data_IF_830460065432
#
_entry.id   IF_830460065432
#
_cell.length_a   1.000
_cell.length_b   1.000
_cell.length_c   1.000
_cell.angle_alpha   90.00
_cell.angle_beta   90.00
_cell.angle_gamma   90.00
#
_symmetry.space_group_name_H-M   'P 1'
#
loop_
_entity.id
_entity.type
_entity.pdbx_description
1 polymer ?
#
# COMPACT_ATOMS: atom_id res chain seq x y z
N UNK A 1 3.10 18.05 -4.59
CA UNK A 1 2.98 18.93 -4.79
C UNK A 1 1.29 19.06 -4.75
N UNK A 2 1.26 20.08 -3.45
CA UNK A 2 0.23 20.58 -2.70
C UNK A 2 -0.19 22.09 -3.71
N UNK A 3 -0.94 21.70 -5.01
CA UNK A 3 -1.59 22.95 -5.56
C UNK A 3 -2.68 23.65 -4.77
N UNK A 4 -2.43 25.19 -5.22
CA UNK A 4 -3.66 25.94 -4.15
C UNK A 4 -4.86 25.31 -4.69
N UNK A 5 -5.41 24.81 -3.59
CA UNK A 5 -6.80 24.41 -3.12
C UNK A 5 -7.71 25.26 -3.48
N UNK A 6 -9.36 25.07 -4.14
CA UNK A 6 -10.20 26.12 -4.38
C UNK A 6 -10.62 26.17 -3.04
N UNK A 7 -11.70 27.19 -2.56
CA UNK A 7 -12.52 27.51 -1.14
C UNK A 7 -12.84 25.94 -0.93
N UNK A 8 -13.97 25.62 -1.76
CA UNK A 8 -15.08 24.47 -1.56
C UNK A 8 -13.79 22.85 -1.46
N UNK A 9 -12.94 22.89 -2.15
CA UNK A 9 -11.66 22.00 -2.09
C UNK A 9 -11.56 21.56 -0.42
N UNK A 10 -11.18 23.41 -0.39
CA UNK A 10 -10.42 23.18 1.09
C UNK A 10 -12.03 23.08 2.19
N UNK A 11 -12.99 23.30 1.88
CA UNK A 11 -14.22 23.08 3.03
C UNK A 11 -14.37 21.59 2.90
N UNK A 12 -14.27 20.87 1.81
CA UNK A 12 -13.97 19.67 1.54
C UNK A 12 -13.25 18.40 2.15
N UNK A 13 -11.92 19.21 2.62
CA UNK A 13 -10.61 18.64 3.35
C UNK A 13 -10.49 19.11 4.28
N UNK A 14 -11.59 19.88 5.49
CA UNK A 14 -11.73 20.73 6.49
C UNK A 14 -13.01 19.19 6.68
N UNK A 15 -13.83 19.40 6.39
CA UNK A 15 -14.85 18.28 6.55
C UNK A 15 -14.13 16.39 6.61
N UNK A 16 -13.83 16.59 5.50
CA UNK A 16 -13.00 15.13 5.65
C UNK A 16 -12.16 14.67 6.73
N UNK A 17 -10.99 15.68 7.12
CA UNK A 17 -10.68 15.83 8.68
C UNK A 17 -11.08 15.80 9.55
N UNK A 18 -12.42 15.78 9.64
CA UNK A 18 -12.80 15.51 11.23
C UNK A 18 -13.57 14.64 10.95
N UNK A 19 -14.55 13.68 10.20
CA UNK A 19 -14.98 12.63 9.66
C UNK A 19 -13.69 11.65 10.10
N UNK A 20 -12.18 11.62 9.24
CA UNK A 20 -11.73 11.03 8.84
C UNK A 20 -10.75 10.13 10.45
N UNK A 21 -10.95 11.51 11.33
CA UNK A 21 -10.49 11.46 12.79
C UNK A 21 -11.36 10.80 14.15
N UNK A 22 -13.09 10.37 13.35
CA UNK A 22 -13.84 9.68 13.78
C UNK A 22 -13.42 7.83 13.57
N UNK A 23 -12.72 7.74 12.62
CA UNK A 23 -12.51 6.50 12.86
C UNK A 23 -11.68 5.98 13.72
N UNK A 24 -12.02 4.68 14.14
CA UNK A 24 -11.28 3.90 15.28
C UNK A 24 -10.27 3.79 15.00
N UNK A 25 -9.44 3.33 13.79
CA UNK A 25 -8.11 3.36 13.11
C UNK A 25 -7.79 4.46 12.90
N UNK A 26 -7.04 5.24 13.66
CA UNK A 26 -6.81 7.25 12.75
C UNK A 26 -5.37 6.75 12.10
N UNK A 27 -5.57 7.61 11.02
CA UNK A 27 -4.80 7.27 9.85
C UNK A 27 -3.79 8.71 10.20
N UNK A 28 -2.65 8.67 9.09
CA UNK A 28 -1.80 10.14 9.20
C UNK A 28 -2.70 11.00 9.65
N UNK A 29 -2.10 12.25 9.87
CA UNK A 29 -2.97 13.39 9.94
C UNK A 29 -2.83 14.47 8.99
N UNK A 30 -1.76 14.41 8.40
CA UNK A 30 -1.37 15.12 7.37
C UNK A 30 -2.28 15.47 5.83
N UNK A 31 -1.94 16.83 5.55
CA UNK A 31 -3.02 17.45 4.76
C UNK A 31 -2.53 16.56 3.22
N UNK A 32 -1.55 16.16 2.98
CA UNK A 32 -1.14 15.42 1.75
C UNK A 32 -1.39 13.91 1.83
N UNK A 33 -1.88 13.60 2.79
CA UNK A 33 -2.32 12.14 3.77
C UNK A 33 -3.81 12.70 2.71
N UNK A 34 -4.34 13.48 3.63
CA UNK A 34 -5.91 13.26 3.24
C UNK A 34 -6.35 13.64 2.02
N UNK A 35 -5.54 14.64 1.01
CA UNK A 35 -6.09 15.03 0.05
C UNK A 35 -5.37 13.96 -0.93
N UNK A 36 -4.75 12.92 -1.05
CA UNK A 36 -4.77 11.28 -1.70
C UNK A 36 -5.94 11.07 -2.04
N UNK A 37 -6.55 10.78 -1.00
CA UNK A 37 -7.88 9.84 -1.17
C UNK A 37 -9.31 10.95 -1.46
N UNK A 38 -9.08 12.58 -1.43
CA UNK A 38 -10.14 13.00 -1.72
C UNK A 38 -10.26 13.46 -3.31
N UNK A 39 -8.43 13.90 -3.59
CA UNK A 39 -8.49 13.72 -5.70
C UNK A 39 -8.70 12.22 -6.14
N UNK A 40 -8.59 11.48 -5.41
CA UNK A 40 -9.05 10.00 -6.18
C UNK A 40 -10.50 10.19 -6.07
N UNK A 41 -10.82 10.53 -5.50
CA UNK A 41 -12.46 10.79 -5.60
C UNK A 41 -13.14 12.16 -5.61
N UNK A 42 -12.35 13.24 -6.99
CA UNK A 42 -13.30 14.12 -7.02
C UNK A 42 -13.51 14.86 -5.96
N UNK A 43 -12.81 15.25 -4.69
CA UNK A 43 -13.62 15.94 -3.29
C UNK A 43 -14.78 15.48 -2.60
N UNK A 44 -15.44 14.32 -3.03
CA UNK A 44 -16.59 13.61 -2.66
C UNK A 44 -16.40 13.41 -1.23
N UNK A 45 -16.68 13.82 -0.21
CA UNK A 45 -16.03 13.40 0.78
C UNK A 45 -16.38 12.03 1.76
N UNK A 46 -18.01 11.30 1.43
CA UNK A 46 -18.22 10.53 1.53
C UNK A 46 -17.61 9.31 1.23
N UNK A 47 -17.49 9.40 -0.37
CA UNK A 47 -17.11 8.27 -0.91
C UNK A 47 -15.18 8.46 -1.18
N UNK A 48 -14.75 9.39 -0.51
CA UNK A 48 -13.62 9.31 0.04
C UNK A 48 -12.93 8.60 1.63
N UNK A 49 -14.10 8.78 2.39
CA UNK A 49 -14.61 8.16 3.28
C UNK A 49 -14.28 6.26 3.28
N UNK A 50 -14.96 5.92 2.80
CA UNK A 50 -15.38 5.08 2.59
C UNK A 50 -14.12 3.98 1.60
N UNK A 51 -13.41 4.76 1.02
CA UNK A 51 -12.12 4.32 0.46
C UNK A 51 -10.91 4.18 1.62
N UNK A 52 -10.99 5.39 2.67
CA UNK A 52 -9.86 5.55 3.17
C UNK A 52 -10.40 4.09 4.07
N UNK A 53 -11.37 3.81 4.87
CA UNK A 53 -12.02 2.93 5.79
C UNK A 53 -11.21 1.68 5.04
N UNK A 54 -11.98 1.30 3.70
CA UNK A 54 -11.24 0.16 3.08
C UNK A 54 -9.72 -0.19 3.25
N UNK A 55 -8.87 0.86 2.79
CA UNK A 55 -7.57 1.01 3.09
C UNK A 55 -7.13 0.29 4.77
N UNK A 56 -7.39 1.63 5.33
CA UNK A 56 -7.69 1.27 6.78
C UNK A 56 -7.27 -0.01 7.39
N UNK A 57 -8.51 -0.92 6.69
CA UNK A 57 -9.35 -2.45 6.96
C UNK A 57 -8.26 -3.34 6.39
N UNK A 58 -7.39 -2.82 5.47
CA UNK A 58 -6.80 -4.31 4.44
C UNK A 58 -5.05 -4.08 4.75
N UNK A 59 -4.73 -2.75 5.38
CA UNK A 59 -3.72 -2.72 6.14
C UNK A 59 -3.40 -3.29 7.34
N UNK A 60 -4.67 -3.99 8.16
CA UNK A 60 -4.65 -4.53 9.34
C UNK A 60 -4.78 -6.08 8.93
N UNK A 61 -5.50 -6.39 7.94
CA UNK A 61 -5.49 -8.08 6.86
C UNK A 61 -4.21 -7.92 6.62
N UNK A 62 -3.66 -7.10 5.93
CA UNK A 62 -1.99 -7.75 5.82
C UNK A 62 -1.03 -7.32 6.70
N UNK A 63 -0.96 -6.98 8.34
CA UNK A 63 -0.58 -6.65 8.84
C UNK A 63 0.59 -5.92 8.25
N UNK A 64 0.17 -4.60 7.35
CA UNK A 64 1.04 -3.67 6.31
C UNK A 64 1.71 -2.75 7.64
N UNK A 65 1.89 -2.61 8.68
CA UNK A 65 2.36 -1.78 9.58
C UNK A 65 3.79 -2.33 10.21
N UNK A 66 3.90 -3.80 10.02
CA UNK A 66 5.12 -4.72 10.19
C UNK A 66 5.91 -5.23 8.99
N UNK A 67 5.36 -4.38 8.08
CA UNK A 67 5.86 -4.79 6.51
C UNK A 67 7.77 -4.98 6.54
N UNK A 68 8.11 -4.14 6.87
CA UNK A 68 9.89 -3.50 7.14
C UNK A 68 9.95 -4.84 7.93
N UNK A 69 9.27 -5.72 8.79
CA UNK A 69 9.88 -6.56 9.80
C UNK A 69 10.09 -8.06 8.44
N UNK A 70 9.13 -8.32 8.12
CA UNK A 70 8.98 -9.04 6.55
C UNK A 70 9.79 -9.52 5.99
N UNK A 71 10.74 -10.73 6.08
CA UNK A 71 11.81 -10.84 4.88
C UNK A 71 11.14 -11.51 4.16
N UNK A 72 11.04 -11.11 2.20
CA UNK A 72 10.64 -11.77 1.03
C UNK A 72 11.20 -13.44 1.01
N UNK A 73 10.52 -14.16 0.68
CA UNK A 73 10.72 -15.61 0.22
C UNK A 73 12.23 -15.38 -0.16
N UNK A 74 13.34 -16.45 -1.08
CA UNK A 74 14.33 -16.36 -1.19
C UNK A 74 14.38 -15.67 -2.84
N UNK A 75 13.25 -17.11 -3.44
CA UNK A 75 12.41 -16.73 -4.59
C UNK A 75 12.48 -15.28 -5.17
N UNK A 76 12.06 -14.58 -4.72
CA UNK A 76 11.58 -13.15 -4.70
C UNK A 76 12.08 -12.29 -4.17
N UNK A 77 13.44 -12.68 -3.80
CA UNK A 77 14.52 -11.71 -3.30
C UNK A 77 15.37 -11.87 -4.52
N UNK A 78 16.13 -13.13 -4.90
CA UNK A 78 16.72 -13.41 -6.07
C UNK A 78 16.30 -13.29 -7.16
N UNK A 79 14.72 -13.54 -8.00
CA UNK A 79 14.22 -13.65 -9.02
C UNK A 79 13.33 -12.68 -9.28
N UNK A 80 12.98 -11.58 -8.56
CA UNK A 80 11.77 -10.71 -9.25
C UNK A 80 12.16 -9.11 -8.90
N UNK A 81 12.35 -8.87 -10.46
CA UNK A 81 13.23 -8.01 -10.93
C UNK A 81 12.87 -6.87 -10.57
N UNK A 82 13.80 -5.77 -10.60
CA UNK A 82 13.32 -4.35 -9.70
C UNK A 82 14.01 -3.64 -8.84
N UNK A 83 13.28 -2.59 -8.70
CA UNK A 83 14.01 -1.73 -7.64
C UNK A 83 13.90 -0.57 -7.92
N UNK A 84 14.11 0.80 -6.32
CA UNK A 84 14.15 1.93 -6.19
C UNK A 84 15.42 2.17 -7.05
N UNK A 85 15.76 3.03 -7.92
CA UNK A 85 17.32 3.70 -7.99
C UNK A 85 17.40 4.73 -8.95
N UNK A 86 18.10 5.66 -8.09
CA UNK A 86 18.02 7.16 -7.88
C UNK A 86 16.52 7.84 -8.12
N UNK A 87 16.66 9.66 -8.83
CA UNK A 87 15.84 10.54 -8.26
C UNK A 87 15.58 10.79 -10.29
N UNK A 88 14.50 11.44 -10.17
CA UNK A 88 13.54 11.90 -11.53
C UNK A 88 14.53 13.80 -11.14
N UNK A 89 14.03 14.90 -12.57
CA UNK A 89 14.56 15.90 -12.33
C UNK A 89 13.84 16.96 -11.32
N UNK A 90 12.53 16.27 -10.99
CA UNK A 90 12.20 17.15 -9.51
C UNK A 90 12.12 16.36 -8.47
N UNK A 91 13.51 15.13 -8.34
CA UNK A 91 13.74 14.78 -7.04
C UNK A 91 12.84 13.57 -6.77
N UNK A 92 11.97 12.70 -7.53
CA UNK A 92 10.82 12.11 -6.89
C UNK A 92 11.54 10.63 -7.49
N UNK A 93 11.53 9.65 -6.53
CA UNK A 93 12.53 8.04 -6.45
C UNK A 93 11.87 7.80 -7.40
N UNK A 94 12.72 7.03 -8.29
CA UNK A 94 12.46 6.48 -9.57
C UNK A 94 12.44 4.63 -9.03
N UNK A 95 11.53 3.74 -9.59
CA UNK A 95 10.94 2.42 -9.35
C UNK A 95 11.28 1.73 -10.72
N UNK A 96 12.20 0.51 -10.67
CA UNK A 96 12.19 0.34 -12.28
C UNK A 96 11.85 -1.15 -11.81
N UNK A 97 10.86 -1.48 -13.25
CA UNK A 97 9.86 -2.35 -12.83
C UNK A 97 10.47 -3.63 -14.36
N UNK A 98 11.13 -4.74 -14.16
CA UNK A 98 11.85 -5.32 -15.51
C UNK A 98 11.15 -6.54 -15.91
N UNK A 99 9.56 -6.34 -16.15
CA UNK A 99 8.62 -7.31 -16.53
C UNK A 99 9.20 -8.28 -17.83
N UNK A 100 9.88 -7.99 -18.31
CA UNK A 100 10.21 -9.02 -19.84
C UNK A 100 11.44 -10.03 -19.06
N UNK A 101 11.90 -9.78 -18.08
CA UNK A 101 13.43 -10.82 -17.63
C UNK A 101 12.18 -11.62 -16.33
N UNK A 102 10.69 -11.31 -15.90
CA UNK A 102 10.21 -12.13 -14.91
C UNK A 102 9.90 -13.48 -15.39
N UNK A 103 10.62 -15.02 -14.35
CA UNK A 103 9.94 -15.83 -14.67
C UNK A 103 8.75 -16.38 -13.78
N UNK A 104 7.45 -15.53 -13.96
CA UNK A 104 6.12 -15.85 -13.68
C UNK A 104 6.05 -17.26 -13.06
N UNK A 105 6.03 -18.56 -14.23
CA UNK A 105 6.24 -19.83 -13.74
C UNK A 105 6.99 -20.43 -12.72
N UNK A 106 8.20 -19.77 -12.62
CA UNK A 106 9.16 -20.51 -11.43
C UNK A 106 8.81 -19.70 -10.56
N UNK A 107 8.49 -18.94 -9.96
CA UNK A 107 8.12 -17.86 -9.03
C UNK A 107 7.03 -18.44 -8.62
N UNK A 108 5.64 -18.80 -9.17
CA UNK A 108 4.33 -19.45 -8.88
C UNK A 108 4.71 -20.96 -8.22
N UNK A 109 5.67 -21.59 -9.43
CA UNK A 109 6.04 -23.22 -8.43
C UNK A 109 6.67 -23.21 -7.12
N UNK A 110 7.42 -22.39 -6.99
CA UNK A 110 8.29 -22.33 -5.88
C UNK A 110 7.15 -21.63 -4.43
N UNK A 111 6.41 -21.05 -4.77
CA UNK A 111 5.76 -20.16 -3.85
C UNK A 111 4.46 -21.33 -3.49
N UNK A 112 4.26 -22.44 -4.43
CA UNK A 112 2.98 -23.41 -3.47
C UNK A 112 3.70 -24.37 -3.13
N UNK A 113 5.18 -24.83 -3.33
CA UNK A 113 5.92 -25.28 -2.45
C UNK A 113 6.39 -25.55 -1.02
N UNK A 114 6.56 -23.92 -1.23
CA UNK A 114 7.00 -23.50 0.68
C UNK A 114 5.31 -23.76 1.26
N UNK A 115 4.59 -23.21 0.34
CA UNK A 115 3.29 -23.12 1.37
C UNK A 115 2.66 -24.84 1.70
N UNK A 116 2.97 -25.37 0.96
CA UNK A 116 2.53 -27.12 0.68
C UNK A 116 3.56 -27.78 2.35
N UNK A 117 4.52 -27.04 2.21
CA UNK A 117 5.59 -27.45 3.35
C UNK A 117 5.57 -27.08 4.78
N UNK A 118 5.53 -25.96 4.72
CA UNK A 118 5.04 -25.02 5.75
C UNK A 118 3.35 -25.88 6.66
N UNK A 119 2.64 -26.26 5.79
CA UNK A 119 1.24 -26.85 6.23
C UNK A 119 1.88 -28.24 6.97
N UNK A 120 2.57 -28.72 6.23
CA UNK A 120 2.93 -30.32 6.41
C UNK A 120 3.86 -30.32 7.84
N UNK A 121 4.60 -29.71 8.30
CA UNK A 121 5.48 -29.44 9.05
C UNK A 121 4.54 -29.01 10.62
N UNK A 122 3.44 -28.00 10.60
CA UNK A 122 2.20 -27.95 10.98
C UNK A 122 1.39 -28.97 11.66
N UNK A 123 1.42 -30.10 11.09
CA UNK A 123 0.41 -31.59 11.06
C UNK A 123 1.51 -32.52 11.44
N UNK A 124 2.52 -32.41 11.84
CA UNK A 124 3.84 -33.43 12.30
C UNK A 124 3.68 -32.97 14.25
N UNK A 125 3.70 -31.49 14.82
CA UNK A 125 4.02 -31.56 15.33
C UNK A 125 2.46 -31.86 16.52
N UNK A 126 1.50 -32.44 16.06
CA UNK A 126 0.44 -32.84 16.77
C UNK A 126 0.03 -34.34 17.35
#
# INVERSE_FOLDING_TARGET
MSGALTPEQSESLDKFRIEAQKLPDKPEESDEYYLRWLRARSFNVSASLEMLKKHLKWRKEVDADKIFDWTPPEVLQKYFPGGFFGEDRDGHPVYYDFYGNIDTKGIKYNDQRINSRSNSLSLEEV
#
